data_IF_171809364581
#
_entry.id   IF_171809364581
#
_cell.length_a   1.000
_cell.length_b   1.000
_cell.length_c   1.000
_cell.angle_alpha   90.00
_cell.angle_beta   90.00
_cell.angle_gamma   90.00
#
_symmetry.space_group_name_H-M   'P 1'
#
loop_
_entity.id
_entity.type
_entity.pdbx_description
1 polymer ?
#
# COMPACT_ATOMS: atom_id res chain seq x y z
N UNK A 1 7.19 33.32 -41.63
CA UNK A 1 6.76 32.98 -40.36
C UNK A 1 7.04 31.94 -39.77
N UNK A 2 7.35 31.54 -38.99
CA UNK A 2 7.70 29.86 -37.85
C UNK A 2 6.19 29.80 -37.18
N UNK A 3 5.72 28.60 -37.49
CA UNK A 3 4.34 28.30 -36.84
C UNK A 3 5.50 27.97 -35.64
N UNK A 4 4.91 28.63 -34.19
CA UNK A 4 4.84 27.85 -33.14
C UNK A 4 3.78 26.60 -32.92
N UNK A 5 4.08 25.06 -33.28
CA UNK A 5 3.48 24.35 -32.64
C UNK A 5 3.38 24.01 -31.53
N UNK A 6 2.24 24.59 -30.32
CA UNK A 6 2.07 25.02 -29.52
C UNK A 6 1.62 23.12 -28.62
N UNK A 7 2.64 22.71 -27.81
CA UNK A 7 2.21 21.26 -27.18
C UNK A 7 0.88 20.88 -26.55
N UNK A 8 0.34 20.43 -28.42
CA UNK A 8 -0.83 19.88 -27.56
C UNK A 8 -0.82 18.93 -26.38
N UNK A 9 -0.77 19.38 -25.13
CA UNK A 9 -1.39 18.47 -23.98
C UNK A 9 -3.12 18.23 -24.46
N UNK A 10 -3.01 17.07 -25.00
CA UNK A 10 -4.49 16.25 -25.26
C UNK A 10 -4.66 15.81 -23.64
N UNK A 11 -4.99 16.72 -22.49
CA UNK A 11 -5.93 16.31 -21.70
C UNK A 11 -6.98 15.50 -21.66
N UNK A 12 -6.93 14.09 -21.98
CA UNK A 12 -7.30 12.97 -22.23
C UNK A 12 -7.53 12.74 -20.48
N UNK A 13 -8.73 13.35 -19.95
CA UNK A 13 -9.53 12.79 -19.14
C UNK A 13 -9.41 11.65 -19.10
N UNK A 14 -9.06 10.75 -17.66
CA UNK A 14 -8.99 9.28 -17.26
C UNK A 14 -10.18 8.84 -17.80
N UNK A 15 -10.15 8.04 -18.50
CA UNK A 15 -11.24 7.37 -18.85
C UNK A 15 -11.60 6.64 -17.79
N UNK A 16 -13.00 6.22 -17.63
CA UNK A 16 -13.46 5.99 -16.08
C UNK A 16 -12.81 4.35 -15.71
N UNK A 17 -12.40 3.59 -17.18
CA UNK A 17 -11.51 2.72 -16.58
C UNK A 17 -10.59 2.38 -16.18
N UNK A 18 -9.50 3.42 -16.75
CA UNK A 18 -8.63 3.91 -15.98
C UNK A 18 -8.64 4.32 -14.53
N UNK A 19 -9.66 5.14 -14.00
CA UNK A 19 -9.74 5.33 -12.84
C UNK A 19 -10.20 3.63 -11.54
N UNK A 20 -10.90 3.28 -12.13
CA UNK A 20 -11.52 1.69 -11.88
C UNK A 20 -10.04 0.62 -12.05
N UNK A 21 -9.27 0.99 -12.37
CA UNK A 21 -7.81 0.32 -12.68
C UNK A 21 -7.31 0.55 -12.01
N UNK A 22 -7.06 2.13 -11.76
CA UNK A 22 -6.05 2.44 -10.57
C UNK A 22 -6.59 2.12 -9.14
N UNK A 23 -7.91 2.49 -9.15
CA UNK A 23 -8.30 1.51 -7.86
C UNK A 23 -8.23 0.29 -7.23
N UNK A 24 -8.61 -0.49 -8.26
CA UNK A 24 -8.17 -1.55 -8.17
C UNK A 24 -6.85 -2.47 -8.23
N UNK A 25 -5.54 -1.25 -8.14
CA UNK A 25 -4.31 -1.81 -8.17
C UNK A 25 -3.89 -1.15 -6.80
N UNK A 26 -4.46 -0.06 -6.07
CA UNK A 26 -4.59 0.47 -4.85
C UNK A 26 -5.19 -0.50 -3.67
N UNK A 27 -6.22 -1.22 -4.05
CA UNK A 27 -6.83 -1.63 -3.41
C UNK A 27 -6.25 -3.15 -2.97
N UNK A 28 -6.31 -3.80 -3.93
CA UNK A 28 -5.40 -5.07 -3.96
C UNK A 28 -3.88 -5.25 -4.24
N UNK A 29 -3.38 -4.44 -4.72
CA UNK A 29 -1.81 -4.07 -4.73
C UNK A 29 -1.33 -3.66 -3.29
N UNK A 30 -1.30 -2.47 -3.15
CA UNK A 30 -0.87 -1.60 -2.59
C UNK A 30 -1.38 -1.97 -1.17
N UNK A 31 -2.62 -2.29 -0.63
CA UNK A 31 -3.20 -2.01 0.47
C UNK A 31 -2.97 -3.80 1.00
N UNK A 32 -2.94 -4.66 0.36
CA UNK A 32 -2.48 -5.79 1.01
C UNK A 32 -1.21 -6.31 1.58
N UNK A 33 -0.57 -5.98 0.28
CA UNK A 33 0.96 -5.21 1.32
C UNK A 33 1.44 -4.81 2.09
N UNK A 34 1.01 -3.51 2.38
CA UNK A 34 0.83 -3.08 3.34
C UNK A 34 0.18 -3.78 4.71
N UNK A 35 -0.77 -4.18 4.66
CA UNK A 35 -1.56 -4.63 5.47
C UNK A 35 -0.37 -6.10 5.92
N UNK A 36 0.03 -7.01 5.35
CA UNK A 36 1.10 -8.13 6.00
C UNK A 36 2.34 -7.33 6.40
N UNK A 37 3.27 -6.74 5.97
CA UNK A 37 4.20 -5.76 6.07
C UNK A 37 3.82 -5.49 7.53
N UNK A 38 2.71 -4.27 7.67
CA UNK A 38 2.19 -4.19 8.91
C UNK A 38 2.29 -5.23 10.45
N UNK A 39 1.15 -5.91 9.82
CA UNK A 39 1.09 -7.49 10.81
C UNK A 39 2.18 -8.11 10.71
N UNK A 40 2.71 -8.48 9.98
CA UNK A 40 4.54 -9.37 10.11
C UNK A 40 5.17 -8.41 10.97
N UNK A 41 5.67 -7.10 10.62
CA UNK A 41 6.35 -6.50 11.24
C UNK A 41 6.30 -6.45 12.80
N UNK A 42 4.79 -6.07 13.21
CA UNK A 42 4.28 -6.09 14.80
C UNK A 42 4.68 -7.46 15.14
N UNK A 43 4.08 -8.49 14.57
CA UNK A 43 4.13 -9.52 14.79
C UNK A 43 5.77 -10.53 15.25
N UNK A 44 6.32 -9.98 14.32
CA UNK A 44 8.16 -9.99 14.48
C UNK A 44 8.49 -9.12 15.49
N UNK A 45 8.58 -8.45 15.70
CA UNK A 45 8.09 -7.37 17.13
C UNK A 45 8.16 -8.30 18.49
N UNK A 46 6.93 -8.21 18.25
CA UNK A 46 6.58 -9.23 19.62
C UNK A 46 7.20 -10.29 19.85
N UNK A 47 7.32 -11.18 19.03
CA UNK A 47 8.36 -12.41 18.93
C UNK A 47 9.53 -11.94 19.26
N UNK A 48 10.58 -11.19 18.70
CA UNK A 48 11.64 -10.58 19.24
C UNK A 48 12.10 -10.59 21.08
N UNK A 49 10.40 -9.26 21.24
CA UNK A 49 10.28 -9.23 22.88
C UNK A 49 10.11 -10.99 23.62
N UNK A 50 9.11 -11.57 22.81
CA UNK A 50 8.96 -12.54 23.56
C UNK A 50 10.62 -13.25 23.69
N UNK A 51 11.59 -13.33 22.54
CA UNK A 51 12.79 -14.43 22.81
C UNK A 51 13.59 -13.61 23.98
N UNK A 52 13.48 -12.12 24.21
CA UNK A 52 14.02 -11.35 24.67
C UNK A 52 13.53 -11.49 26.63
N UNK A 53 12.60 -11.30 26.79
CA UNK A 53 11.57 -11.24 28.16
C UNK A 53 10.77 -12.34 28.66
N UNK A 54 10.64 -13.28 27.68
CA UNK A 54 10.35 -14.69 27.83
C UNK A 54 9.02 -14.22 27.65
N UNK A 55 8.03 -15.22 27.25
CA UNK A 55 6.77 -15.29 26.68
C UNK A 55 5.64 -15.22 27.53
N UNK A 56 4.31 -14.61 27.08
CA UNK A 56 3.59 -14.08 27.96
C UNK A 56 2.40 -15.35 28.27
N UNK A 57 2.27 -15.08 29.82
CA UNK A 57 1.86 -15.86 30.91
C UNK A 57 0.73 -16.53 30.41
N UNK A 58 0.11 -16.99 30.84
CA UNK A 58 -1.50 -17.68 31.26
C UNK A 58 -1.59 -16.44 31.50
N UNK A 59 -3.75 -16.55 31.01
CA UNK A 59 -4.07 -15.31 31.53
C UNK A 59 -4.95 -15.56 32.89
N UNK A 60 -4.65 -14.89 33.82
CA UNK A 60 -5.22 -14.97 35.03
C UNK A 60 -6.56 -15.16 35.09
N UNK A 61 -6.91 -16.26 36.14
CA UNK A 61 -8.36 -17.01 36.48
C UNK A 61 -8.63 -15.91 37.65
#
# INVERSE_FOLDING_TARGET
>A
MPKIVAPQHTDEKPGRTRELVTFAVLAFGIWPVLAVGFVGAYGFIVWMFQIIYGPPGPPGH
#
